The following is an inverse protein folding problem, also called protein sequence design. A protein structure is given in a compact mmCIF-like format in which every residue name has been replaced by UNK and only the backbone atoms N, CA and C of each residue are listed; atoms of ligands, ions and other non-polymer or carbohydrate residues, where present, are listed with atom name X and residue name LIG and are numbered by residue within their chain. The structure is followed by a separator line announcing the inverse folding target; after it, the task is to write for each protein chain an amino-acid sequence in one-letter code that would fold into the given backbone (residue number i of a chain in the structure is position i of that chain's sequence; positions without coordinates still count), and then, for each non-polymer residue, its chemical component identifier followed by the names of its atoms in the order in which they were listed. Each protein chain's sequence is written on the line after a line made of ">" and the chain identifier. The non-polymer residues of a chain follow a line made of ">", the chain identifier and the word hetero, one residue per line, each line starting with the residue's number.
data_IF_010787902480
#
_entry.id   IF_010787902480
#
_cell.length_a   1.000
_cell.length_b   1.000
_cell.length_c   1.000
_cell.angle_alpha   90.00
_cell.angle_beta   90.00
_cell.angle_gamma   90.00
#
_symmetry.space_group_name_H-M   'P 1'
#
loop_
_entity.id
_entity.type
_entity.pdbx_description
1 polymer ?
#
# COMPACT_ATOMS: atom_id res chain seq x y z
N UNK A 1 -49.79 -44.34 -50.03
CA UNK A 1 -49.80 -43.54 -49.07
C UNK A 1 -48.29 -43.02 -49.11
N UNK A 2 -48.24 -42.09 -50.16
CA UNK A 2 -46.94 -41.08 -50.51
C UNK A 2 -47.15 -39.34 -51.37
N UNK A 3 -46.50 -39.02 -50.50
CA UNK A 3 -46.07 -37.55 -51.47
C UNK A 3 -46.80 -36.57 -51.15
N UNK A 4 -45.83 -35.42 -50.64
CA UNK A 4 -46.36 -33.98 -51.10
C UNK A 4 -46.83 -32.97 -50.73
N UNK A 5 -45.68 -31.93 -49.45
CA UNK A 5 -45.61 -30.78 -49.53
C UNK A 5 -46.74 -29.67 -48.96
N UNK A 6 -46.54 -29.03 -47.91
CA UNK A 6 -46.53 -27.67 -48.30
C UNK A 6 -45.88 -27.42 -46.70
N UNK A 7 -45.48 -25.73 -46.66
CA UNK A 7 -44.92 -24.92 -46.01
C UNK A 7 -45.39 -24.64 -44.66
N UNK A 8 -44.70 -24.61 -43.52
CA UNK A 8 -44.70 -23.43 -42.43
C UNK A 8 -43.83 -23.79 -40.95
N UNK A 9 -42.07 -23.07 -41.53
CA UNK A 9 -41.36 -23.37 -40.21
C UNK A 9 -40.25 -22.02 -40.07
N UNK A 10 -40.64 -21.10 -39.45
CA UNK A 10 -40.02 -19.99 -38.35
C UNK A 10 -39.74 -20.95 -37.16
N UNK A 11 -38.91 -20.67 -36.46
CA UNK A 11 -37.55 -19.54 -36.73
C UNK A 11 -36.41 -20.16 -36.94
N UNK A 12 -35.30 -19.48 -36.64
CA UNK A 12 -34.66 -18.24 -35.60
C UNK A 12 -33.60 -17.11 -36.83
N UNK A 13 -33.52 -15.81 -36.44
CA UNK A 13 -32.83 -14.85 -36.58
C UNK A 13 -31.42 -15.11 -36.46
N UNK A 14 -30.33 -15.58 -37.13
CA UNK A 14 -28.70 -15.92 -36.57
C UNK A 14 -28.11 -14.22 -36.54
N UNK A 15 -28.12 -13.47 -35.95
CA UNK A 15 -27.89 -11.88 -35.84
C UNK A 15 -26.36 -11.91 -35.20
N UNK A 16 -26.57 -13.27 -34.41
CA UNK A 16 -25.87 -13.16 -33.29
C UNK A 16 -23.44 -13.22 -34.02
N UNK A 17 -23.82 -14.48 -34.50
CA UNK A 17 -22.49 -14.74 -35.04
C UNK A 17 -21.87 -14.12 -36.26
N UNK A 18 -22.71 -12.89 -37.24
CA UNK A 18 -21.97 -12.61 -37.68
C UNK A 18 -21.24 -11.37 -36.92
N UNK A 19 -21.77 -10.44 -35.91
CA UNK A 19 -21.31 -9.86 -35.24
C UNK A 19 -20.02 -9.65 -34.89
N UNK A 20 -19.86 -11.22 -34.69
CA UNK A 20 -18.65 -11.58 -33.76
C UNK A 20 -17.25 -11.92 -34.59
N UNK A 21 -17.91 -12.11 -35.84
CA UNK A 21 -16.74 -12.10 -37.35
C UNK A 21 -16.17 -11.30 -37.63
N UNK A 22 -17.01 -9.50 -37.93
CA UNK A 22 -16.42 -8.42 -38.44
C UNK A 22 -15.50 -7.78 -37.26
N UNK A 23 -15.40 -8.19 -35.73
CA UNK A 23 -14.87 -7.28 -35.05
C UNK A 23 -13.41 -7.82 -34.81
N UNK A 24 -13.07 -8.88 -35.65
CA UNK A 24 -11.74 -9.41 -35.67
C UNK A 24 -10.62 -8.84 -37.09
N UNK A 25 -11.33 -7.25 -38.18
CA UNK A 25 -10.90 -7.43 -38.64
C UNK A 25 -10.81 -5.29 -38.98
N UNK A 26 -10.98 -4.75 -37.64
CA UNK A 26 -10.89 -3.01 -37.68
C UNK A 26 -9.57 -2.38 -37.41
N UNK A 27 -9.24 -2.32 -38.60
CA UNK A 27 -7.55 -1.07 -39.01
C UNK A 27 -7.27 -0.52 -37.87
N UNK A 28 -6.49 -0.59 -37.65
CA UNK A 28 -5.79 0.44 -36.63
C UNK A 28 -5.70 1.81 -36.63
N UNK A 29 -6.33 2.34 -37.49
CA UNK A 29 -6.29 3.98 -37.33
C UNK A 29 -8.01 3.92 -36.45
N UNK A 30 -8.55 3.27 -36.05
CA UNK A 30 -10.12 2.71 -35.03
C UNK A 30 -9.79 2.92 -33.83
N UNK A 31 -8.52 2.38 -33.46
CA UNK A 31 -8.13 2.16 -32.41
C UNK A 31 -7.52 3.75 -31.50
N UNK A 32 -7.28 4.74 -32.36
CA UNK A 32 -7.43 5.67 -31.86
C UNK A 32 -8.44 6.62 -31.43
N UNK A 33 -9.56 6.02 -32.08
CA UNK A 33 -10.74 6.85 -31.65
C UNK A 33 -11.19 6.13 -30.60
N UNK A 34 -11.05 4.39 -30.30
CA UNK A 34 -11.56 4.22 -29.12
C UNK A 34 -10.75 4.86 -27.44
N UNK A 35 -9.65 5.12 -27.79
CA UNK A 35 -8.92 5.69 -26.82
C UNK A 35 -9.82 6.70 -25.78
N UNK A 36 -10.92 7.17 -26.42
CA UNK A 36 -11.91 7.93 -25.07
C UNK A 36 -12.60 7.15 -24.39
N UNK A 37 -11.81 6.50 -23.68
CA UNK A 37 -12.26 5.62 -21.97
C UNK A 37 -12.91 6.58 -21.75
N UNK A 38 -14.36 6.35 -21.65
CA UNK A 38 -15.92 6.99 -21.06
C UNK A 38 -15.46 6.71 -19.50
N UNK A 39 -14.70 8.10 -19.49
CA UNK A 39 -14.23 8.83 -17.78
C UNK A 39 -15.96 8.99 -17.16
N UNK A 40 -16.26 7.74 -16.00
CA UNK A 40 -17.53 7.92 -15.49
C UNK A 40 -17.37 8.97 -15.17
N UNK A 41 -18.20 9.69 -14.91
CA UNK A 41 -18.51 11.33 -14.19
C UNK A 41 -18.44 11.06 -12.91
N UNK A 42 -17.28 12.06 -12.34
CA UNK A 42 -17.21 11.62 -10.82
C UNK A 42 -18.31 11.69 -9.54
N UNK A 43 -18.67 11.29 -8.93
CA UNK A 43 -19.90 10.87 -8.05
C UNK A 43 -19.50 11.98 -7.15
N UNK A 44 -20.81 13.06 -6.54
CA UNK A 44 -20.65 14.10 -5.90
C UNK A 44 -19.33 13.20 -4.74
N UNK A 45 -19.95 12.53 -4.21
CA UNK A 45 -19.33 11.83 -3.05
C UNK A 45 -17.76 12.40 -3.24
N UNK A 46 -17.13 11.90 -4.47
CA UNK A 46 -15.75 11.76 -4.14
C UNK A 46 -15.15 13.58 -4.36
N UNK A 47 -15.59 14.15 -4.68
CA UNK A 47 -15.45 15.78 -4.82
C UNK A 47 -15.61 16.32 -3.02
N UNK A 48 -16.66 15.95 -2.59
CA UNK A 48 -17.04 15.86 -0.76
C UNK A 48 -15.61 15.70 -0.34
N UNK A 49 -15.22 14.45 -0.03
CA UNK A 49 -14.09 13.85 0.24
C UNK A 49 -12.72 14.55 -0.13
N UNK A 50 -12.34 15.01 -1.28
CA UNK A 50 -11.07 15.59 -1.75
C UNK A 50 -10.75 17.22 -0.69
N UNK A 51 -12.16 17.87 -0.88
CA UNK A 51 -12.23 19.06 0.14
C UNK A 51 -12.04 18.87 1.19
N UNK A 52 -12.57 17.93 2.18
CA UNK A 52 -12.55 17.67 3.62
C UNK A 52 -11.08 17.52 3.52
N UNK A 53 -10.18 16.27 2.90
CA UNK A 53 -8.94 16.56 2.78
C UNK A 53 -7.72 17.82 2.79
N UNK A 54 -8.37 18.65 2.21
CA UNK A 54 -7.65 19.78 1.90
C UNK A 54 -8.08 20.64 2.65
N UNK A 55 -9.27 20.75 3.25
CA UNK A 55 -9.74 21.59 4.66
C UNK A 55 -8.59 21.14 6.06
N UNK A 56 -8.79 19.68 6.02
CA UNK A 56 -7.58 18.99 7.38
C UNK A 56 -6.72 19.40 7.02
N UNK A 57 -6.17 19.25 6.06
CA UNK A 57 -4.28 19.76 5.91
C UNK A 57 -4.15 21.41 5.98
N UNK A 58 -5.28 22.13 5.99
CA UNK A 58 -4.64 23.59 6.21
C UNK A 58 -5.57 23.74 7.52
N UNK A 59 -6.15 23.24 8.11
CA UNK A 59 -6.95 23.18 9.57
C UNK A 59 -5.41 22.68 10.22
N UNK A 60 -4.72 21.61 10.32
CA UNK A 60 -3.90 21.07 10.77
C UNK A 60 -2.68 21.67 10.76
N UNK A 61 -2.04 22.64 9.38
CA UNK A 61 -0.81 23.19 9.77
C UNK A 61 -1.19 24.96 9.98
N UNK A 62 -2.20 25.07 10.08
CA UNK A 62 -2.77 26.05 10.91
C UNK A 62 -2.46 26.04 12.37
N UNK A 63 -2.88 25.02 13.07
CA UNK A 63 -2.98 24.27 14.65
C UNK A 63 -1.18 24.50 15.00
N UNK A 64 -0.54 23.52 13.93
CA UNK A 64 1.23 23.13 14.11
C UNK A 64 1.46 24.67 14.62
N UNK A 65 1.24 25.40 13.57
CA UNK A 65 2.19 27.13 13.69
C UNK A 65 1.58 27.50 15.06
N UNK A 66 -0.35 27.75 15.77
CA UNK A 66 -0.22 28.08 16.72
C UNK A 66 0.43 27.36 17.86
N UNK A 67 0.75 26.02 17.97
CA UNK A 67 1.00 25.23 18.76
C UNK A 67 2.97 25.54 19.04
N UNK A 68 3.42 26.30 17.86
CA UNK A 68 4.58 26.37 17.87
C UNK A 68 5.18 27.85 18.45
N UNK A 69 3.79 28.88 18.02
CA UNK A 69 4.17 30.15 18.67
C UNK A 69 4.00 29.93 20.41
N UNK A 70 2.54 29.01 20.48
CA UNK A 70 2.24 28.86 22.41
C UNK A 70 3.66 28.58 22.84
N UNK A 71 4.13 27.48 22.31
CA UNK A 71 5.51 26.61 22.87
C UNK A 71 6.43 27.51 22.90
N UNK A 72 6.63 28.68 22.40
CA UNK A 72 7.79 29.70 22.50
C UNK A 72 7.58 30.50 23.27
N UNK A 73 6.07 31.32 23.73
CA UNK A 73 5.96 31.98 24.80
C UNK A 73 5.70 31.34 25.84
N UNK A 74 5.69 29.42 26.33
CA UNK A 74 5.32 28.97 27.23
C UNK A 74 6.29 28.34 28.19
N UNK A 75 7.65 28.82 27.51
CA UNK A 75 8.99 28.01 27.82
C UNK A 75 9.79 27.53 29.18
N UNK A 76 8.94 27.80 30.41
CA UNK A 76 9.22 28.04 31.90
C UNK A 76 10.04 26.56 32.13
N UNK A 77 9.45 24.84 31.55
CA UNK A 77 9.73 23.95 31.95
C UNK A 77 9.93 22.96 31.06
N UNK A 78 9.71 23.24 29.67
CA UNK A 78 10.47 22.17 28.07
C UNK A 78 11.97 22.83 28.12
N UNK A 79 12.68 21.91 27.30
CA UNK A 79 14.16 22.04 26.98
C UNK A 79 14.02 21.83 25.67
N UNK A 80 13.15 23.07 24.70
CA UNK A 80 13.76 22.71 23.31
C UNK A 80 14.72 22.36 22.72
N UNK A 81 16.16 22.76 23.20
CA UNK A 81 17.50 22.53 22.60
C UNK A 81 17.53 20.99 22.74
N UNK A 82 17.08 20.58 23.75
CA UNK A 82 17.12 18.93 24.34
C UNK A 82 16.04 18.19 23.44
N UNK A 83 15.09 18.33 22.72
CA UNK A 83 13.81 17.71 22.15
C UNK A 83 13.96 17.85 21.22
N UNK A 84 14.26 19.24 20.20
CA UNK A 84 13.76 19.50 18.68
C UNK A 84 15.31 18.60 18.12
N UNK A 85 16.32 18.53 18.38
CA UNK A 85 17.47 18.27 17.58
C UNK A 85 17.28 16.86 17.51
N UNK A 86 17.43 16.04 18.64
CA UNK A 86 17.08 14.49 18.20
C UNK A 86 15.73 14.10 17.32
N UNK A 87 14.68 14.90 17.61
CA UNK A 87 13.11 14.23 17.16
C UNK A 87 13.28 14.70 15.75
N UNK A 88 14.08 15.70 15.08
CA UNK A 88 14.42 16.59 13.77
C UNK A 88 15.71 15.44 12.91
N UNK A 89 16.05 14.91 13.49
CA UNK A 89 17.25 13.51 13.28
C UNK A 89 16.73 12.68 13.12
N UNK A 90 15.72 12.40 13.64
CA UNK A 90 14.98 10.87 13.94
C UNK A 90 14.21 10.89 12.60
N UNK A 91 13.40 12.47 11.95
CA UNK A 91 12.94 12.23 10.80
C UNK A 91 13.85 12.48 9.94
N UNK A 92 14.80 13.17 9.59
CA UNK A 92 15.77 13.44 8.55
C UNK A 92 15.69 11.44 7.79
N UNK A 93 16.56 11.02 9.23
CA UNK A 93 17.17 9.53 9.23
C UNK A 93 15.83 8.81 8.85
N UNK A 94 14.65 8.75 9.09
CA UNK A 94 13.61 8.13 8.74
C UNK A 94 13.37 8.29 6.78
N UNK A 95 14.12 9.97 6.79
CA UNK A 95 13.57 10.14 5.17
C UNK A 95 15.02 9.13 4.23
N UNK A 96 15.99 9.09 4.55
CA UNK A 96 17.22 8.51 4.27
C UNK A 96 17.08 7.33 4.08
N UNK A 97 16.56 6.55 5.55
CA UNK A 97 16.35 5.13 5.78
C UNK A 97 15.51 4.61 3.74
N UNK A 98 14.57 5.78 4.02
CA UNK A 98 13.07 5.38 2.85
C UNK A 98 13.90 5.71 1.41
N UNK A 99 14.61 6.52 1.06
CA UNK A 99 15.94 6.85 -0.01
C UNK A 99 16.77 5.82 -0.15
N UNK A 100 17.22 5.16 1.01
CA UNK A 100 17.69 3.42 1.02
C UNK A 100 17.45 2.44 0.18
N UNK A 101 15.66 2.32 0.98
CA UNK A 101 15.06 1.52 0.12
C UNK A 101 14.77 1.66 -1.03
N UNK A 102 14.85 2.44 -1.50
CA UNK A 102 14.26 3.14 -2.96
C UNK A 102 15.27 2.66 -4.15
N UNK A 103 16.73 2.57 -3.47
CA UNK A 103 18.02 2.39 -4.23
C UNK A 103 18.32 1.15 -4.41
N UNK A 104 17.98 0.26 -3.03
CA UNK A 104 18.35 -1.20 -3.05
C UNK A 104 17.40 -1.98 -3.65
N UNK A 105 16.31 -1.35 -3.55
CA UNK A 105 15.04 -1.85 -4.46
C UNK A 105 15.21 -2.10 -5.98
N UNK A 106 15.39 -0.57 -6.41
CA UNK A 106 15.88 -0.13 -7.64
C UNK A 106 16.99 -1.28 -8.23
N UNK A 107 17.93 -0.79 -7.73
CA UNK A 107 19.52 -2.08 -8.21
C UNK A 107 19.08 -3.37 -8.04
N UNK A 108 18.68 -3.85 -7.20
CA UNK A 108 18.86 -5.16 -6.16
C UNK A 108 17.33 -5.83 -5.43
N UNK A 109 16.62 -5.51 -6.30
CA UNK A 109 15.03 -6.33 -5.68
C UNK A 109 14.86 -7.60 -4.91
N UNK A 110 16.45 -8.30 -5.62
CA UNK A 110 16.39 -9.62 -4.53
C UNK A 110 17.09 -9.26 -3.22
N UNK A 111 17.83 -8.85 -3.21
CA UNK A 111 18.73 -8.25 -1.65
C UNK A 111 17.54 -7.17 -1.31
N UNK A 112 16.79 -6.37 -1.64
CA UNK A 112 15.73 -5.59 -0.77
C UNK A 112 14.99 -6.78 -0.29
N UNK A 113 14.12 -7.53 -0.69
CA UNK A 113 13.52 -8.33 -0.16
C UNK A 113 13.98 -9.09 0.99
N UNK A 114 15.16 -9.62 0.73
CA UNK A 114 16.34 -10.97 1.70
C UNK A 114 16.33 -9.65 3.01
N UNK A 115 16.76 -8.64 2.42
CA UNK A 115 17.12 -7.04 3.84
C UNK A 115 16.07 -7.43 4.29
N UNK A 116 15.09 -6.63 4.12
CA UNK A 116 13.46 -6.30 4.67
C UNK A 116 13.22 -7.00 5.70
N UNK A 117 13.43 -8.39 5.02
CA UNK A 117 12.88 -9.99 5.79
C UNK A 117 13.75 -10.28 7.61
N UNK A 118 14.86 -10.17 6.99
CA UNK A 118 15.62 -10.57 7.84
C UNK A 118 16.22 -9.18 9.02
N UNK A 119 16.41 -7.92 8.89
CA UNK A 119 16.48 -6.56 8.93
C UNK A 119 15.62 -5.52 9.73
N UNK A 120 14.97 -5.88 9.37
CA UNK A 120 13.77 -5.72 10.27
C UNK A 120 13.05 -5.99 11.89
N UNK A 121 12.89 -7.69 11.78
CA UNK A 121 12.96 -8.21 13.01
C UNK A 121 14.19 -7.91 14.28
N UNK A 122 15.35 -7.57 13.86
CA UNK A 122 17.01 -7.39 14.68
C UNK A 122 17.03 -5.94 14.85
N UNK A 123 16.39 -4.85 13.86
CA UNK A 123 15.74 -3.39 14.27
C UNK A 123 14.83 -3.48 15.17
N UNK A 124 13.91 -4.16 15.33
CA UNK A 124 13.07 -3.95 15.86
C UNK A 124 13.28 -4.80 17.45
N UNK A 125 13.71 -5.17 17.64
CA UNK A 125 14.17 -6.32 18.50
C UNK A 125 15.80 -5.20 18.96
N UNK A 126 16.18 -4.61 18.84
CA UNK A 126 17.41 -3.84 19.14
C UNK A 126 16.19 -2.66 19.78
N UNK A 127 15.55 -1.86 19.33
CA UNK A 127 14.40 -0.43 19.51
C UNK A 127 13.79 -1.18 20.92
N UNK A 128 13.21 -2.09 21.26
CA UNK A 128 12.51 -2.70 21.94
C UNK A 128 13.65 -3.07 23.55
N UNK A 129 15.13 -3.59 23.18
CA UNK A 129 15.70 -3.54 24.00
C UNK A 129 16.44 -2.57 24.94
N UNK A 130 16.22 -1.22 23.78
CA UNK A 130 16.42 0.52 23.95
C UNK A 130 15.62 1.10 25.05
N UNK A 131 14.01 0.29 24.31
CA UNK A 131 13.49 0.99 24.90
C UNK A 131 12.87 0.60 26.54
N UNK A 132 13.43 -0.82 26.77
CA UNK A 132 13.39 -1.51 28.09
C UNK A 132 14.63 -0.43 29.05
N UNK A 133 15.67 -0.35 28.02
CA UNK A 133 16.64 -0.35 29.18
C UNK A 133 16.85 1.77 29.70
N UNK A 134 15.84 1.98 29.05
CA UNK A 134 15.05 3.47 29.86
C UNK A 134 14.62 3.35 31.01
N UNK A 135 13.83 2.29 31.03
CA UNK A 135 13.35 1.80 33.08
C UNK A 135 12.09 2.21 33.19
N UNK A 136 11.89 3.69 32.20
CA UNK A 136 10.11 4.36 31.98
C UNK A 136 9.08 2.78 32.03
N UNK A 137 7.90 3.07 33.13
CA UNK A 137 7.08 2.58 32.98
C UNK A 137 6.10 2.11 31.45
N UNK A 138 6.28 3.50 30.78
CA UNK A 138 5.98 3.05 28.80
C UNK A 138 6.83 2.67 28.32
N UNK A 139 7.86 2.74 28.20
CA UNK A 139 9.06 2.19 27.85
C UNK A 139 9.14 0.41 28.03
N UNK A 140 9.16 0.28 29.48
CA UNK A 140 8.41 -1.26 29.64
C UNK A 140 7.68 -1.70 28.61
N UNK A 141 6.45 -1.18 28.97
CA UNK A 141 5.33 -1.51 27.98
C UNK A 141 5.70 -1.69 26.23
N UNK A 142 6.24 -0.04 25.43
CA UNK A 142 6.50 -0.52 24.32
C UNK A 142 7.65 -1.47 24.04
N UNK A 143 8.55 -1.88 24.75
CA UNK A 143 9.94 -2.43 24.91
C UNK A 143 9.20 -3.89 24.61
N UNK A 144 8.61 -4.53 25.78
CA UNK A 144 8.16 -5.74 25.83
C UNK A 144 7.87 -5.93 23.95
N UNK A 145 6.30 -5.23 24.00
CA UNK A 145 5.61 -5.14 22.84
C UNK A 145 6.16 -5.28 21.62
N UNK A 146 7.95 -4.33 21.24
CA UNK A 146 8.39 -4.70 20.54
C UNK A 146 9.32 -5.85 20.76
N UNK A 147 9.47 -6.35 21.34
CA UNK A 147 10.13 -8.06 21.21
C UNK A 147 9.33 -8.94 20.85
N UNK A 148 7.95 -8.75 21.51
CA UNK A 148 7.31 -9.98 20.90
C UNK A 148 7.19 -9.83 19.58
N UNK A 149 6.65 -8.59 18.76
CA UNK A 149 6.82 -8.06 17.52
C UNK A 149 7.80 -8.41 16.26
N UNK A 150 9.23 -8.28 17.22
CA UNK A 150 10.48 -9.21 16.59
C UNK A 150 10.05 -10.43 16.08
N UNK A 151 9.90 -11.07 17.29
CA UNK A 151 9.53 -12.57 17.22
C UNK A 151 8.97 -13.17 16.37
N UNK A 152 7.66 -12.29 16.28
CA UNK A 152 6.56 -12.54 15.60
C UNK A 152 7.26 -12.56 13.97
N UNK A 153 7.52 -11.64 13.85
CA UNK A 153 8.59 -11.28 12.22
C UNK A 153 9.18 -11.76 11.93
N UNK A 154 10.01 -12.52 12.65
CA UNK A 154 11.27 -13.57 12.31
C UNK A 154 10.43 -15.17 12.51
N UNK A 155 9.83 -15.25 13.04
CA UNK A 155 8.99 -16.59 12.87
C UNK A 155 8.04 -16.66 11.48
N UNK A 156 7.28 -15.41 11.10
CA UNK A 156 6.49 -15.09 9.39
C UNK A 156 7.85 -14.91 8.52
N UNK A 157 9.17 -14.46 8.76
CA UNK A 157 10.00 -14.64 7.99
C UNK A 157 10.66 -16.04 6.98
N UNK A 158 10.79 -16.85 8.42
CA UNK A 158 10.99 -18.05 8.42
C UNK A 158 9.93 -18.96 7.39
N UNK A 159 8.61 -18.92 8.15
CA UNK A 159 7.20 -19.24 7.15
C UNK A 159 7.27 -18.86 5.91
N UNK A 160 7.79 -17.35 5.80
CA UNK A 160 7.66 -16.80 4.20
C UNK A 160 8.30 -17.16 2.79
N UNK A 161 9.70 -17.95 3.70
CA UNK A 161 10.75 -18.41 2.91
C UNK A 161 10.98 -19.00 2.19
N UNK A 162 9.95 -20.23 1.75
CA UNK A 162 9.84 -20.86 0.13
C UNK A 162 8.77 -19.70 -0.90
N UNK A 163 8.21 -18.85 -0.28
CA UNK A 163 7.98 -17.92 -1.24
C UNK A 163 8.71 -17.03 -2.02
N UNK A 164 9.93 -16.60 -1.38
CA UNK A 164 11.06 -15.85 -1.55
C UNK A 164 11.48 -15.48 -3.21
N UNK A 165 11.41 -17.43 -3.63
CA UNK A 165 12.05 -16.97 -5.13
C UNK A 165 11.01 -16.56 -6.13
N UNK A 166 9.52 -16.84 -5.96
CA UNK A 166 8.59 -15.89 -6.69
C UNK A 166 8.10 -14.46 -6.51
N UNK A 167 8.66 -14.05 -5.33
CA UNK A 167 7.97 -12.90 -4.69
C UNK A 167 9.50 -12.02 -5.53
N UNK A 168 10.59 -12.57 -5.41
CA UNK A 168 11.62 -11.77 -6.13
C UNK A 168 11.42 -12.07 -7.33
N UNK A 169 11.33 -12.94 -8.30
CA UNK A 169 10.79 -13.00 -9.79
C UNK A 169 9.93 -11.78 -9.97
N UNK A 170 8.98 -12.13 -9.18
CA UNK A 170 8.04 -10.80 -9.56
C UNK A 170 8.04 -9.72 -9.78
N UNK A 171 9.10 -9.30 -8.25
CA UNK A 171 8.97 -8.02 -8.10
C UNK A 171 10.26 -7.48 -9.59
N UNK A 172 10.69 -8.21 -9.66
CA UNK A 172 12.38 -7.99 -10.64
C UNK A 172 12.04 -7.82 -11.97
N UNK A 173 10.96 -8.25 -12.69
CA UNK A 173 10.09 -7.99 -13.68
C UNK A 173 9.32 -6.79 -13.73
N UNK A 174 8.62 -6.50 -12.59
CA UNK A 174 7.40 -5.53 -12.28
C UNK A 174 8.16 -3.92 -11.96
N UNK A 175 9.43 -4.01 -11.66
CA UNK A 175 10.75 -3.12 -11.40
C UNK A 175 11.53 -2.48 -12.69
N UNK A 176 11.53 -3.50 -13.15
CA UNK A 176 12.65 -3.54 -14.34
C UNK A 176 11.77 -1.97 -15.45
N UNK A 177 13.32 -0.97 -15.35
CA UNK A 177 13.47 0.19 -16.49
C UNK A 177 11.89 0.74 -15.10
N UNK A 178 11.80 1.22 -14.90
CA UNK A 178 10.55 2.37 -14.25
C UNK A 178 11.19 3.28 -15.50
N UNK A 179 10.20 4.49 -16.10
CA UNK A 179 10.46 6.17 -16.27
C UNK A 179 11.37 6.68 -15.67
N UNK A 180 12.75 7.42 -16.29
CA UNK A 180 13.08 8.81 -15.59
C UNK A 180 12.07 9.76 -14.79
N UNK A 181 11.05 9.94 -14.94
CA UNK A 181 9.87 11.03 -14.52
C UNK A 181 9.32 9.82 -13.31
N UNK A 182 8.96 8.64 -13.48
CA UNK A 182 8.42 7.76 -11.74
C UNK A 182 9.60 7.59 -11.01
N UNK A 183 10.51 7.81 -11.45
CA UNK A 183 12.16 8.13 -10.20
C UNK A 183 11.92 9.50 -9.59
N UNK A 184 11.96 10.48 -10.17
CA UNK A 184 11.60 11.73 -10.18
C UNK A 184 10.42 11.94 -8.67
N UNK A 185 9.31 11.31 -9.46
CA UNK A 185 8.06 11.27 -8.45
C UNK A 185 8.08 10.32 -7.33
N UNK A 186 8.73 9.55 -7.40
CA UNK A 186 9.29 8.74 -6.06
C UNK A 186 10.01 9.24 -5.10
N UNK A 187 10.73 10.38 -5.18
CA UNK A 187 11.91 10.79 -4.38
C UNK A 187 11.51 12.03 -3.77
N UNK A 188 10.68 12.89 -5.08
CA UNK A 188 10.40 14.15 -4.27
C UNK A 188 9.21 13.77 -3.45
N UNK A 189 8.74 12.66 -3.14
CA UNK A 189 7.61 12.28 -2.44
C UNK A 189 7.96 12.11 -1.36
N UNK A 190 9.27 11.53 -1.10
CA UNK A 190 9.72 11.23 -0.01
C UNK A 190 10.62 12.86 0.80
N UNK A 191 10.85 13.39 -0.15
CA UNK A 191 11.21 15.14 1.04
C UNK A 191 9.58 15.78 0.65
N UNK A 192 8.62 15.61 -0.03
CA UNK A 192 7.79 15.90 0.46
C UNK A 192 7.05 15.72 2.17
N UNK A 193 7.32 14.42 2.19
CA UNK A 193 6.83 13.73 3.65
C UNK A 193 7.94 13.75 4.68
N UNK A 194 8.70 13.92 4.54
CA UNK A 194 9.70 14.90 5.76
C UNK A 194 9.41 16.24 5.85
N UNK A 195 9.61 17.10 4.83
CA UNK A 195 9.13 18.56 5.23
C UNK A 195 7.63 18.28 5.94
N UNK A 196 6.92 17.74 5.17
CA UNK A 196 5.60 18.10 6.09
C UNK A 196 5.48 17.39 7.55
N UNK A 197 6.00 16.33 7.63
CA UNK A 197 6.32 15.60 9.24
C UNK A 197 7.35 16.53 10.08
N UNK A 198 8.08 17.26 9.67
CA UNK A 198 8.98 17.82 10.39
C UNK A 198 8.56 18.70 10.82
N UNK A 199 7.37 19.78 9.92
CA UNK A 199 6.23 20.84 10.63
C UNK A 199 5.55 20.67 11.35
N UNK A 200 5.09 19.16 11.60
CA UNK A 200 4.19 19.04 12.33
C UNK A 200 4.77 18.41 13.60
N UNK A 201 6.14 18.20 13.70
CA UNK A 201 7.03 17.46 14.66
C UNK A 201 7.14 19.22 15.46
N UNK A 202 7.23 20.12 14.81
CA UNK A 202 7.49 21.54 15.54
C UNK A 202 6.39 21.38 15.97
N UNK A 203 5.34 21.60 15.77
CA UNK A 203 3.98 21.69 16.63
C UNK A 203 3.98 20.55 17.35
N UNK A 204 4.00 19.76 17.88
CA UNK A 204 4.02 18.45 18.70
C UNK A 204 5.01 18.72 19.58
N UNK A 205 6.28 19.82 19.66
CA UNK A 205 7.06 20.10 20.24
C UNK A 205 6.55 21.24 20.76
N UNK A 206 5.62 21.94 20.13
CA UNK A 206 5.37 23.47 21.00
C UNK A 206 4.39 22.99 22.26
N UNK A 207 2.86 22.01 21.53
CA UNK A 207 2.22 21.26 22.57
C UNK A 207 2.83 20.67 23.61
N UNK A 208 4.28 19.86 23.82
CA UNK A 208 4.77 19.31 24.56
C UNK A 208 5.30 20.42 25.55
N UNK A 209 5.83 21.29 25.39
CA UNK A 209 6.11 22.72 25.90
C UNK A 209 4.67 23.07 26.99
N UNK A 210 3.63 23.21 26.32
CA UNK A 210 2.71 23.43 27.79
C UNK A 210 2.37 22.52 28.52
N UNK A 211 2.01 20.84 28.16
CA UNK A 211 1.48 19.95 29.15
C UNK A 211 0.21 19.48 29.21
N UNK A 212 -0.32 20.38 28.76
CA UNK A 212 -1.87 19.98 29.46
C UNK A 212 -2.66 18.90 28.56
N UNK A 213 -3.98 18.67 29.93
CA UNK A 213 -4.47 17.53 29.05
C UNK A 213 -5.01 17.39 27.89
N UNK A 214 -5.32 18.82 27.41
CA UNK A 214 -5.69 19.55 26.22
C UNK A 214 -4.39 19.19 24.95
N UNK A 215 -3.51 19.10 25.19
CA UNK A 215 -2.06 18.71 24.32
C UNK A 215 -1.54 17.69 23.92
N UNK A 216 -2.29 16.84 24.91
CA UNK A 216 -2.56 15.51 24.20
C UNK A 216 -3.20 15.27 23.73
N UNK A 217 -4.76 15.70 23.25
CA UNK A 217 -5.69 15.50 22.28
C UNK A 217 -5.07 15.98 20.83
N UNK A 218 -4.17 17.46 21.21
CA UNK A 218 -3.78 18.25 20.10
C UNK A 218 -2.74 17.29 19.41
N UNK A 219 -1.87 16.47 19.82
CA UNK A 219 -1.05 15.84 19.81
C UNK A 219 -1.42 14.27 18.99
N UNK A 220 -2.50 13.99 19.78
CA UNK A 220 -3.02 12.92 19.28
C UNK A 220 -3.72 13.19 17.34
N UNK A 221 -4.35 14.23 17.38
CA UNK A 221 -5.16 14.85 16.49
C UNK A 221 -3.89 15.06 15.21
N UNK A 222 -2.65 15.50 15.81
CA UNK A 222 -1.48 15.62 14.60
C UNK A 222 -1.16 14.50 14.32
N UNK A 223 -1.08 13.24 14.96
CA UNK A 223 -0.62 12.27 14.48
C UNK A 223 -1.94 11.82 13.93
N UNK A 224 -2.79 11.70 14.16
CA UNK A 224 -3.72 10.99 13.11
C UNK A 224 -3.93 11.54 11.73
N UNK A 225 -4.00 12.84 11.97
CA UNK A 225 -3.99 13.42 10.62
C UNK A 225 -2.98 13.46 9.56
N UNK A 226 -1.65 13.27 10.24
CA UNK A 226 -0.17 13.13 9.38
C UNK A 226 -0.08 11.78 8.94
N UNK A 227 -1.04 10.95 9.88
CA UNK A 227 -0.88 9.36 9.21
C UNK A 227 -2.55 9.20 8.00
N UNK A 228 -3.26 9.87 8.15
CA UNK A 228 -3.82 10.07 6.83
C UNK A 228 -3.56 10.45 5.47
N UNK A 229 -3.03 11.61 5.95
CA UNK A 229 -1.96 12.38 4.72
C UNK A 229 -0.96 11.98 4.35
N UNK A 230 0.12 11.25 5.13
CA UNK A 230 0.90 10.38 4.63
C UNK A 230 -0.06 8.86 4.04
N UNK A 231 -0.36 8.41 4.14
CA UNK A 231 -1.11 7.65 3.48
C UNK A 231 -1.76 7.85 2.06
N UNK A 232 -2.67 9.11 1.91
CA UNK A 232 -2.68 9.56 0.45
C UNK A 232 -1.87 9.99 -0.23
N UNK A 233 -0.80 10.26 0.31
CA UNK A 233 0.37 10.55 -0.18
C UNK A 233 1.14 9.00 -1.06
N UNK A 234 1.10 8.09 -0.13
CA UNK A 234 1.35 6.56 -0.57
C UNK A 234 0.42 6.34 -1.59
N UNK A 235 -0.69 6.29 -1.26
CA UNK A 235 -1.93 6.10 -2.52
C UNK A 235 -1.82 6.49 -3.40
N UNK A 236 -1.39 7.87 -3.70
CA UNK A 236 -1.24 8.81 -4.68
C UNK A 236 -0.41 8.12 -5.74
N UNK A 237 0.79 8.05 -4.78
CA UNK A 237 2.26 7.13 -5.38
C UNK A 237 1.70 6.00 -6.55
N UNK A 238 1.11 5.37 -5.80
CA UNK A 238 0.03 4.02 -5.82
C UNK A 238 -0.20 3.96 -7.19
N UNK A 239 -1.38 4.79 -7.24
CA UNK A 239 -1.93 4.94 -8.36
C UNK A 239 -1.50 5.83 -9.70
N UNK A 240 -0.53 7.20 -9.66
CA UNK A 240 0.23 7.07 -10.36
C UNK A 240 1.10 6.06 -11.24
N UNK A 241 2.07 5.40 -10.37
CA UNK A 241 3.23 4.63 -10.78
C UNK A 241 1.74 3.49 -11.19
N UNK A 242 1.09 2.62 -10.72
CA UNK A 242 0.45 1.48 -10.94
C UNK A 242 -0.07 1.99 -12.65
N UNK A 243 -0.39 3.01 -12.77
CA UNK A 243 -0.89 3.61 -14.46
C UNK A 243 -0.41 3.90 -14.97
N UNK A 244 1.25 4.25 -15.09
CA UNK A 244 2.47 3.94 -15.83
C UNK A 244 2.47 2.75 -16.45
N UNK A 245 2.78 2.27 -15.05
CA UNK A 245 3.16 0.61 -15.21
C UNK A 245 2.50 -0.46 -16.64
N UNK A 246 0.91 0.16 -15.63
CA UNK A 246 -0.08 -0.65 -16.69
C UNK A 246 -0.15 -0.18 -18.22
N UNK A 247 0.00 0.75 -18.66
CA UNK A 247 0.18 0.89 -19.82
C UNK A 247 1.03 0.79 -20.87
N UNK A 248 2.41 0.68 -20.09
CA UNK A 248 3.66 0.09 -20.51
C UNK A 248 3.28 -1.46 -20.33
N UNK A 249 2.51 -2.11 -19.71
CA UNK A 249 2.26 -3.56 -19.80
C UNK A 249 1.23 -3.78 -21.46
N UNK A 250 0.18 -2.82 -21.63
CA UNK A 250 -0.89 -3.26 -22.14
C UNK A 250 -0.36 -2.62 -23.54
N UNK A 251 0.13 -1.35 -23.34
CA UNK A 251 0.34 -0.25 -24.90
C UNK A 251 1.83 -0.62 -25.66
N UNK A 252 2.82 -0.77 -24.72
CA UNK A 252 4.51 -0.60 -25.22
C UNK A 252 4.65 -2.40 -25.84
N UNK A 253 4.14 -2.28 -27.54
CA UNK A 253 4.78 -3.25 -28.72
C UNK A 253 5.43 -2.84 -29.67
N UNK A 254 5.45 -1.89 -30.41
CA UNK A 254 6.29 -1.44 -31.32
C UNK A 254 7.25 -0.15 -31.03
N UNK A 255 8.53 -1.04 -31.48
CA UNK A 255 10.32 -0.08 -31.29
C UNK A 255 10.15 1.19 -31.29
N UNK A 256 9.21 1.94 -32.27
CA UNK A 256 9.26 3.05 -32.51
C UNK A 256 8.62 3.84 -32.22
N UNK A 257 7.55 3.83 -31.57
CA UNK A 257 6.76 4.39 -30.70
C UNK A 257 7.16 4.82 -29.03
N UNK A 258 8.40 5.38 -28.95
CA UNK A 258 8.15 5.55 -27.55
C UNK A 258 6.94 6.79 -28.06
N UNK A 259 5.64 6.64 -26.98
CA UNK A 259 4.89 7.21 -26.13
C UNK A 259 5.60 8.01 -25.92
N UNK A 260 5.52 9.77 -26.19
CA UNK A 260 6.11 10.77 -25.32
C UNK A 260 6.32 10.60 -23.92
N UNK A 261 6.82 10.83 -23.31
CA UNK A 261 6.99 10.83 -21.82
C UNK A 261 6.24 12.11 -21.26
N UNK A 262 6.23 13.04 -22.12
CA UNK A 262 5.21 14.37 -21.98
C UNK A 262 3.78 14.08 -21.77
N UNK A 263 3.25 13.59 -23.11
CA UNK A 263 2.26 13.25 -23.27
C UNK A 263 1.59 11.86 -22.29
N UNK A 264 2.35 11.20 -21.97
CA UNK A 264 2.18 10.14 -21.00
C UNK A 264 2.10 10.77 -19.27
N UNK A 265 2.97 11.76 -18.75
CA UNK A 265 2.86 12.27 -17.97
C UNK A 265 1.59 13.28 -17.50
N UNK A 266 1.70 14.62 -18.56
CA UNK A 266 0.33 15.41 -18.83
C UNK A 266 -1.03 14.18 -18.45
N UNK A 267 -1.01 13.34 -19.14
CA UNK A 267 -2.23 12.72 -19.21
C UNK A 267 -2.44 12.17 -17.41
N UNK A 268 -0.61 11.35 -17.10
CA UNK A 268 -1.32 10.84 -15.67
C UNK A 268 -1.28 11.65 -14.37
N UNK A 269 -0.76 13.34 -14.87
CA UNK A 269 -1.17 14.47 -14.06
C UNK A 269 -2.55 14.88 -14.02
N UNK A 270 -3.13 15.18 -15.23
CA UNK A 270 -4.86 14.91 -15.26
C UNK A 270 -5.61 14.19 -14.78
N UNK A 271 -5.13 12.55 -14.96
CA UNK A 271 -6.20 11.85 -14.09
C UNK A 271 -6.04 12.47 -12.55
N UNK A 272 -4.82 11.60 -12.15
CA UNK A 272 -4.40 11.81 -10.39
C UNK A 272 -5.40 13.14 -10.04
N UNK A 273 -5.08 14.29 -10.50
CA UNK A 273 -5.64 15.59 -10.15
C UNK A 273 -7.38 15.13 -10.01
N UNK A 274 -7.98 14.35 -11.05
CA UNK A 274 -9.87 13.97 -11.10
C UNK A 274 -10.14 13.16 -9.87
N UNK A 275 -8.70 12.35 -9.31
CA UNK A 275 -8.69 11.62 -8.74
C UNK A 275 -8.91 11.18 -7.09
N UNK A 276 -8.77 13.06 -6.71
CA UNK A 276 -8.17 13.33 -5.18
C UNK A 276 -9.57 12.81 -4.54
N UNK A 277 -10.58 12.59 -4.63
CA UNK A 277 -11.73 12.13 -3.74
C UNK A 277 -11.83 10.77 -3.46
N UNK A 278 -11.64 9.63 -4.96
CA UNK A 278 -11.53 8.28 -4.92
C UNK A 278 -10.06 7.45 -3.73
N UNK A 279 -9.10 8.44 -3.92
CA UNK A 279 -7.66 8.45 -3.91
C UNK A 279 -8.00 8.10 -1.77
N UNK A 280 -8.46 9.52 -1.11
CA UNK A 280 -8.46 9.81 -0.02
C UNK A 280 -9.46 9.21 0.95
N UNK A 281 -10.75 8.90 -0.29
CA UNK A 281 -11.21 7.67 0.30
C UNK A 281 -11.01 6.23 0.75
N UNK A 282 -9.89 5.91 -0.36
CA UNK A 282 -9.10 4.32 -0.35
C UNK A 282 -8.23 4.58 0.71
N UNK A 283 -7.41 5.83 1.16
CA UNK A 283 -6.65 5.98 2.13
C UNK A 283 -7.44 5.79 3.53
N UNK A 284 -8.67 5.81 3.77
CA UNK A 284 -9.13 4.96 4.85
C UNK A 284 -9.79 3.98 4.93
N UNK A 285 -10.43 3.53 3.78
CA UNK A 285 -11.24 2.12 3.82
C UNK A 285 -9.89 1.05 3.36
N UNK A 286 -8.94 0.92 2.79
CA UNK A 286 -8.42 0.31 2.33
C UNK A 286 -7.02 -0.24 3.88
N UNK A 287 -6.71 0.25 4.24
CA UNK A 287 -6.04 -0.25 5.92
C UNK A 287 -7.17 -0.39 7.11
N UNK A 288 -8.17 0.05 6.87
CA UNK A 288 -9.16 -0.35 7.56
C UNK A 288 -9.62 -1.88 7.54
N UNK A 289 -9.74 -2.16 6.04
CA UNK A 289 -10.54 -3.87 5.71
C UNK A 289 -8.92 -4.49 6.15
N UNK A 290 -7.94 -3.82 5.16
CA UNK A 290 -6.40 -4.97 5.73
C UNK A 290 -6.58 -5.19 7.40
N UNK A 291 -6.66 -4.44 8.24
CA UNK A 291 -6.67 -4.46 9.94
C UNK A 291 -7.94 -5.54 10.33
N UNK A 292 -9.09 -4.83 9.17
CA UNK A 292 -10.13 -6.27 9.94
C UNK A 292 -10.14 -7.56 9.17
N UNK A 293 -9.63 -7.84 8.24
CA UNK A 293 -8.74 -9.25 7.41
C UNK A 293 -7.82 -9.53 8.59
N UNK A 294 -6.99 -9.25 8.99
CA UNK A 294 -5.72 -9.19 9.46
C UNK A 294 -6.59 -9.89 10.71
N UNK A 295 -6.85 -9.35 11.47
CA UNK A 295 -7.77 -9.86 12.61
C UNK A 295 -8.36 -10.98 12.52
N UNK A 296 -9.34 -11.00 12.07
CA UNK A 296 -10.44 -11.87 11.76
C UNK A 296 -9.32 -12.96 11.05
N UNK A 297 -8.08 -13.44 9.96
CA UNK A 297 -7.11 -14.15 10.73
C UNK A 297 -6.70 -14.65 11.44
N UNK A 298 -5.85 -13.91 12.28
CA UNK A 298 -5.53 -14.15 13.38
C UNK A 298 -6.23 -14.90 14.70
N UNK A 299 -7.39 -14.40 14.62
CA UNK A 299 -8.85 -15.24 15.22
C UNK A 299 -8.95 -16.73 14.71
N UNK A 300 -9.47 -16.90 13.21
CA UNK A 300 -9.31 -18.23 13.00
C UNK A 300 -8.01 -18.91 13.37
N UNK A 301 -6.90 -18.27 12.97
CA UNK A 301 -5.81 -19.29 13.51
C UNK A 301 -5.88 -19.39 15.42
N UNK A 302 -6.62 -19.11 16.02
CA UNK A 302 -6.53 -19.42 17.72
C UNK A 302 -7.63 -20.28 17.60
N UNK A 303 -9.15 -19.89 16.64
CA UNK A 303 -9.98 -20.78 16.56
C UNK A 303 -9.92 -22.50 16.91
N UNK A 304 -8.74 -22.64 16.21
CA UNK A 304 -8.31 -23.83 15.64
C UNK A 304 -8.50 -24.88 16.92
N UNK A 305 -9.81 -25.89 16.74
CA UNK A 305 -9.35 -27.07 17.64
C UNK A 305 -9.84 -27.22 19.18
N UNK A 306 -10.62 -26.21 19.56
CA UNK A 306 -10.62 -26.40 20.98
C UNK A 306 -12.46 -25.50 21.19
N UNK A 307 -12.96 -24.78 20.58
CA UNK A 307 -14.11 -23.90 21.26
C UNK A 307 -15.17 -23.73 20.23
N UNK A 308 -16.70 -23.95 20.67
CA UNK A 308 -17.34 -23.93 19.57
C UNK A 308 -17.80 -22.85 19.30
N UNK A 309 -17.97 -21.64 20.73
CA UNK A 309 -18.50 -20.23 20.70
C UNK A 309 -17.38 -19.59 20.08
N UNK A 310 -15.55 -19.73 19.75
CA UNK A 310 -14.79 -19.23 19.08
C UNK A 310 -15.01 -19.51 17.58
N UNK A 311 -16.03 -20.44 17.29
CA UNK A 311 -15.87 -20.74 15.73
C UNK A 311 -17.39 -20.04 15.16
N UNK A 312 -18.06 -19.94 16.36
CA UNK A 312 -19.01 -19.12 15.61
C UNK A 312 -18.95 -17.78 15.13
N UNK A 313 -18.02 -17.44 16.03
CA UNK A 313 -17.14 -15.69 16.25
C UNK A 313 -16.24 -15.50 15.02
N UNK A 314 -15.44 -16.61 14.53
CA UNK A 314 -14.46 -16.47 13.58
C UNK A 314 -15.48 -16.69 12.23
N UNK A 315 -16.28 -17.25 12.17
CA UNK A 315 -17.25 -17.41 10.96
C UNK A 315 -18.01 -16.01 10.73
N UNK A 316 -18.39 -15.42 11.26
CA UNK A 316 -19.15 -14.04 11.59
C UNK A 316 -17.45 -13.17 11.11
N UNK A 317 -16.64 -13.12 11.20
CA UNK A 317 -15.72 -12.49 11.29
C UNK A 317 -14.95 -12.53 9.86
N UNK A 318 -15.09 -13.91 9.51
CA UNK A 318 -14.63 -14.01 7.99
C UNK A 318 -15.44 -13.59 7.05
N UNK A 319 -16.63 -13.73 7.45
CA UNK A 319 -17.97 -13.38 6.62
C UNK A 319 -17.51 -12.25 6.23
N UNK A 320 -17.59 -10.96 7.15
CA UNK A 320 -17.33 -9.61 7.10
C UNK A 320 -16.20 -9.52 6.50
N UNK A 321 -14.63 -10.15 7.20
CA UNK A 321 -14.04 -9.52 6.35
C UNK A 321 -13.72 -10.06 4.57
N UNK A 322 -14.51 -11.30 4.23
CA UNK A 322 -14.92 -11.44 2.68
C UNK A 322 -15.72 -10.52 1.74
N UNK A 323 -16.22 -9.55 2.57
CA UNK A 323 -17.15 -8.62 2.09
C UNK A 323 -16.35 -7.36 2.08
N UNK A 324 -15.82 -7.62 3.15
CA UNK A 324 -15.27 -5.97 3.01
C UNK A 324 -13.74 -5.91 1.74
N UNK A 325 -13.62 -6.84 1.46
CA UNK A 325 -12.45 -6.67 0.92
C UNK A 325 -13.10 -6.53 -0.91
N UNK A 326 -14.02 -7.58 -1.44
CA UNK A 326 -14.82 -6.64 -2.71
C UNK A 326 -15.00 -5.11 -2.40
N UNK A 327 -15.41 -4.55 -1.04
CA UNK A 327 -15.37 -2.93 -0.85
C UNK A 327 -14.30 -2.02 -1.00
N UNK A 328 -12.92 -2.78 -0.61
CA UNK A 328 -11.93 -1.83 -0.55
C UNK A 328 -10.60 -3.08 -0.65
N UNK A 329 -9.85 -3.26 -1.61
CA UNK A 329 -8.68 -3.30 -1.62
C UNK A 329 -7.79 -2.17 -2.43
N UNK A 330 -6.07 -3.19 -2.32
CA UNK A 330 -4.77 -2.31 -2.82
C UNK A 330 -4.98 -2.49 -4.13
N UNK A 331 -5.92 -3.58 -4.79
CA UNK A 331 -5.78 -3.63 -6.46
C UNK A 331 -6.53 -2.44 -7.44
N UNK A 332 -7.83 -2.45 -6.64
CA UNK A 332 -8.24 -1.19 -6.89
C UNK A 332 -7.98 0.24 -7.04
N UNK A 333 -6.87 0.30 -6.41
CA UNK A 333 -6.12 1.71 -6.66
C UNK A 333 -5.00 1.57 -8.50
N UNK A 334 -5.14 0.12 -9.05
CA UNK A 334 -4.95 0.40 -10.71
C UNK A 334 -6.07 0.50 -11.11
N UNK A 335 -7.26 -0.02 -11.38
CA UNK A 335 -8.51 0.48 -11.81
C UNK A 335 -8.96 2.08 -11.60
N UNK A 336 -8.59 2.86 -10.12
CA UNK A 336 -8.70 3.76 -10.02
C UNK A 336 -8.09 4.91 -11.12
N UNK A 337 -7.02 4.38 -11.02
CA UNK A 337 -5.41 5.02 -11.96
C UNK A 337 -5.98 4.89 -13.64
N UNK A 338 -6.25 3.57 -13.90
CA UNK A 338 -6.17 3.54 -14.98
C UNK A 338 -8.04 4.32 -15.46
N UNK A 339 -8.88 3.74 -15.16
CA UNK A 339 -10.11 3.77 -15.27
C UNK A 339 -11.53 4.84 -14.87
N UNK A 340 -10.52 5.68 -14.47
CA UNK A 340 -10.89 6.60 -13.69
C UNK A 340 -12.26 6.64 -12.55
N UNK A 341 -12.54 5.51 -12.13
CA UNK A 341 -13.59 4.95 -11.32
C UNK A 341 -13.23 5.04 -10.15
N UNK A 342 -14.52 4.81 -9.33
CA UNK A 342 -14.48 5.19 -7.45
C UNK A 342 -13.71 3.74 -6.80
N UNK A 343 -12.84 3.79 -6.00
CA UNK A 343 -12.37 2.64 -5.49
C UNK A 343 -13.15 1.92 -4.63
N UNK A 344 -14.38 2.00 -4.25
CA UNK A 344 -15.30 0.60 -4.05
C UNK A 344 -15.44 -0.53 -5.32
N UNK A 345 -15.86 0.73 -6.66
CA UNK A 345 -16.35 -0.24 -7.53
C UNK A 345 -15.12 -0.72 -8.40
N UNK A 346 -13.72 -0.32 -8.47
CA UNK A 346 -12.43 -0.63 -8.77
C UNK A 346 -12.27 -1.95 -7.92
N UNK A 347 -12.20 -1.74 -6.55
CA UNK A 347 -12.02 -3.03 -5.64
C UNK A 347 -13.20 -4.28 -6.05
N UNK A 348 -14.36 -3.77 -6.31
CA UNK A 348 -15.14 -5.01 -6.64
C UNK A 348 -14.82 -5.33 -7.87
N UNK A 349 -14.62 -4.59 -9.07
CA UNK A 349 -14.51 -5.26 -10.64
C UNK A 349 -12.68 -6.27 -10.93
N UNK A 350 -11.45 -5.57 -9.81
CA UNK A 350 -10.31 -6.19 -9.54
C UNK A 350 -10.52 -7.44 -9.15
N UNK A 351 -11.25 -7.55 -7.37
CA UNK A 351 -11.94 -8.74 -7.17
C UNK A 351 -12.13 -9.56 -7.94
N UNK A 352 -13.46 -9.44 -8.59
CA UNK A 352 -13.99 -10.51 -9.59
C UNK A 352 -13.18 -10.58 -10.68
N UNK A 353 -12.22 -9.95 -11.24
CA UNK A 353 -11.05 -10.96 -12.36
C UNK A 353 -10.39 -11.68 -11.77
N UNK A 354 -9.93 -11.17 -10.47
CA UNK A 354 -8.75 -12.32 -10.12
C UNK A 354 -9.65 -13.75 -9.61
N UNK A 355 -11.22 -13.74 -9.14
CA UNK A 355 -12.14 -14.63 -9.13
C UNK A 355 -12.26 -15.57 -10.05
N UNK A 356 -12.57 -14.81 -11.23
CA UNK A 356 -12.57 -15.28 -12.56
C UNK A 356 -11.09 -15.72 -13.38
N UNK A 357 -10.19 -15.64 -13.08
CA UNK A 357 -8.50 -16.01 -13.07
C UNK A 357 -8.29 -16.82 -12.49
N UNK A 358 -8.75 -17.42 -11.62
CA UNK A 358 -8.66 -18.10 -10.47
C UNK A 358 -7.24 -17.84 -9.76
N UNK A 359 -7.10 -16.66 -9.72
CA UNK A 359 -5.55 -16.21 -9.49
C UNK A 359 -5.80 -15.43 -7.59
N UNK A 360 -6.68 -15.97 -7.02
CA UNK A 360 -7.07 -15.64 -5.51
C UNK A 360 -5.74 -16.12 -4.77
N UNK A 361 -5.89 -17.61 -4.44
CA UNK A 361 -4.62 -17.89 -3.73
C UNK A 361 -2.82 -17.50 -4.11
N UNK A 362 -2.91 -16.98 -5.58
CA UNK A 362 -1.71 -16.11 -6.03
C UNK A 362 -1.51 -14.94 -5.21
N UNK A 363 -2.49 -14.40 -5.14
CA UNK A 363 -2.55 -12.70 -4.98
C UNK A 363 -2.57 -13.18 -3.45
N UNK A 364 -3.22 -14.13 -2.89
CA UNK A 364 -3.08 -14.51 -0.96
C UNK A 364 -0.79 -14.68 -0.31
N UNK A 365 -0.60 -15.13 -1.49
CA UNK A 365 0.45 -15.83 -1.47
C UNK A 365 1.65 -14.72 -1.72
N UNK A 366 0.92 -13.40 -2.82
CA UNK A 366 2.05 -12.46 -2.84
C UNK A 366 2.52 -11.92 -0.98
N UNK A 367 3.97 -11.68 -1.17
CA UNK A 367 5.01 -10.99 -0.34
C UNK A 367 4.78 -9.36 -0.92
N UNK A 368 4.65 -8.98 -1.61
CA UNK A 368 4.97 -7.70 -1.91
C UNK A 368 4.47 -6.40 -0.42
N UNK A 369 3.25 -6.94 -0.03
CA UNK A 369 2.73 -5.79 0.65
C UNK A 369 3.39 -6.11 2.35
N UNK A 370 3.99 -7.50 2.50
CA UNK A 370 4.69 -8.05 3.86
C UNK A 370 6.16 -7.13 3.71
N UNK A 371 7.05 -7.27 2.59
CA UNK A 371 7.86 -6.22 2.39
C UNK A 371 7.65 -4.85 2.15
N UNK A 372 7.14 -4.20 1.80
CA UNK A 372 6.65 -3.02 1.88
C UNK A 372 6.23 -2.86 4.02
N UNK A 373 5.80 -3.89 4.50
CA UNK A 373 5.33 -3.32 5.75
C UNK A 373 7.00 -3.53 6.59
N UNK A 374 7.69 -4.73 6.25
CA UNK A 374 8.74 -4.73 6.81
C UNK A 374 10.07 -3.47 6.49
N UNK A 375 10.18 -3.07 5.65
CA UNK A 375 10.40 -2.00 4.86
C UNK A 375 10.18 -0.79 5.91
N UNK A 376 8.81 -0.50 6.14
CA UNK A 376 8.01 0.36 6.56
C UNK A 376 8.97 0.17 8.63
N UNK A 377 8.50 -1.10 8.99
CA UNK A 377 9.31 -1.22 10.47
C UNK A 377 10.25 -0.90 10.88
N UNK A 378 11.19 -1.50 9.44
CA UNK A 378 12.58 -1.48 9.93
C UNK A 378 12.81 0.14 9.87
N UNK A 379 12.34 0.91 8.66
CA UNK A 379 12.39 2.71 8.85
C UNK A 379 12.40 3.72 10.02
N UNK A 380 11.04 2.57 10.63
CA UNK A 380 10.38 3.31 11.48
C UNK A 380 11.31 2.84 13.07
N UNK A 381 12.26 1.85 12.72
CA UNK A 381 12.98 1.27 14.23
C UNK A 381 14.28 2.37 14.29
N UNK A 382 14.59 2.48 12.76
CA UNK A 382 16.12 3.01 12.38
C UNK A 382 15.97 4.53 13.19
N UNK A 383 14.86 5.14 12.65
CA UNK A 383 14.42 6.76 13.27
C UNK A 383 14.17 6.60 14.67
N UNK A 384 13.64 5.81 15.39
CA UNK A 384 13.51 5.84 16.83
C UNK A 384 15.13 5.57 17.52
N UNK A 385 15.44 4.35 16.83
CA UNK A 385 17.05 4.16 17.61
C UNK A 385 17.55 5.44 17.36
N UNK A 386 18.03 5.93 16.47
CA UNK A 386 18.49 7.56 16.41
C UNK A 386 17.92 8.62 16.95
N UNK A 387 17.01 9.07 16.98
CA UNK A 387 16.57 9.92 18.11
C UNK A 387 16.45 9.40 19.47
N UNK A 388 16.05 8.27 19.77
CA UNK A 388 16.10 7.40 21.26
C UNK A 388 17.70 7.60 22.02
N UNK A 389 18.53 7.00 21.35
CA UNK A 389 19.79 6.91 21.51
C UNK A 389 20.65 8.40 21.72
N UNK A 390 20.49 9.32 20.95
CA UNK A 390 20.91 10.71 20.85
C UNK A 390 20.26 11.03 22.43
N UNK A 391 18.74 10.97 22.39
CA UNK A 391 17.73 11.56 23.40
C UNK A 391 18.27 10.86 24.96
N UNK A 392 18.76 9.73 25.19
CA UNK A 392 19.21 8.81 26.04
C UNK A 392 20.38 9.42 26.71
N UNK A 393 21.22 10.27 26.33
CA UNK A 393 22.47 10.90 26.48
C UNK A 393 22.17 12.51 27.13
N UNK A 394 21.22 12.94 26.25
CA UNK A 394 20.80 14.63 26.45
C UNK A 394 19.88 14.85 27.32
N UNK A 395 18.85 14.11 27.63
CA UNK A 395 17.66 14.01 28.34
C UNK A 395 16.55 12.94 28.69
N UNK A 396 17.11 12.17 29.43
CA UNK A 396 16.59 10.28 29.58
C UNK A 396 14.74 10.56 29.73
N UNK A 397 14.55 11.76 29.93
CA UNK A 397 12.71 11.88 30.36
C UNK A 397 12.03 11.56 29.11
N UNK A 398 12.72 12.40 28.08
CA UNK A 398 12.09 12.51 26.54
C UNK A 398 12.22 11.16 26.08
N UNK A 399 12.97 10.03 26.10
CA UNK A 399 13.61 9.44 25.05
C UNK A 399 12.17 8.85 24.82
N UNK A 400 11.51 7.64 25.89
CA UNK A 400 10.23 7.10 25.30
C UNK A 400 9.23 8.11 24.45
N UNK A 401 9.61 8.78 24.75
CA UNK A 401 8.40 9.83 23.34
C UNK A 401 9.16 10.50 22.12
N UNK A 402 10.50 10.14 21.96
CA UNK A 402 10.86 10.87 20.84
C UNK A 402 11.44 9.14 19.80
N UNK A 403 11.43 8.15 20.78
CA UNK A 403 11.21 6.91 20.40
C UNK A 403 9.97 6.71 19.58
N UNK A 404 8.69 6.88 20.63
CA UNK A 404 7.35 6.29 20.16
C UNK A 404 7.25 7.22 18.58
N UNK A 405 7.51 8.83 18.51
CA UNK A 405 6.59 9.66 18.00
C UNK A 405 7.96 9.32 16.68
N UNK A 406 8.94 9.21 16.66
CA UNK A 406 10.04 8.53 15.60
C UNK A 406 9.96 7.36 14.89
N UNK A 407 9.49 6.52 16.10
CA UNK A 407 9.17 5.10 14.95
C UNK A 407 7.67 5.17 13.92
N UNK A 408 6.48 6.36 15.04
CA UNK A 408 5.75 6.12 13.89
C UNK A 408 5.97 7.20 12.64
N UNK A 409 7.00 8.47 12.80
CA UNK A 409 6.93 8.95 11.64
C UNK A 409 7.81 8.02 10.58
N UNK A 410 8.84 7.77 11.29
CA UNK A 410 9.77 6.71 9.96
C UNK A 410 9.10 5.60 9.51
N UNK A 411 8.29 4.59 10.29
CA UNK A 411 7.23 4.28 9.59
C UNK A 411 6.68 4.68 8.87
N UNK A 412 5.31 5.87 8.41
CA UNK A 412 4.99 6.25 7.39
C UNK A 412 5.95 6.70 6.66
N UNK A 413 6.66 7.30 6.61
CA UNK A 413 7.53 7.90 5.31
C UNK A 413 8.15 6.72 4.56
N UNK A 414 8.96 5.25 5.29
CA UNK A 414 9.29 4.32 4.97
C UNK A 414 8.28 3.83 3.94
N UNK A 415 7.04 3.51 4.42
CA UNK A 415 5.54 3.05 3.95
C UNK A 415 5.55 4.21 2.14
N UNK A 416 5.98 4.90 2.50
CA UNK A 416 5.62 6.16 1.20
C UNK A 416 6.59 5.62 0.35
N UNK A 417 7.65 5.48 0.99
CA UNK A 417 8.78 5.55 0.14
C UNK A 417 9.22 4.11 -0.79
N UNK A 418 8.19 3.31 0.24
CA UNK A 418 8.02 1.97 -0.76
C UNK A 418 7.37 1.48 -1.78
N UNK A 419 6.24 2.42 -1.26
CA UNK A 419 4.81 2.24 -2.26
C UNK A 419 4.94 1.60 -3.82
N UNK A 420 6.04 2.47 -4.60
CA UNK A 420 5.81 2.05 -5.96
C UNK A 420 6.75 0.78 -6.27
N UNK A 421 6.94 -0.11 -5.54
CA UNK A 421 7.51 -1.11 -6.14
C UNK A 421 6.37 -2.18 -5.74
N UNK A 422 5.07 -1.68 -4.68
CA UNK A 422 3.91 -2.25 -4.77
C UNK A 422 2.99 -1.83 -5.64
N UNK A 423 3.26 -0.75 -6.29
CA UNK A 423 2.42 -0.28 -7.91
C UNK A 423 2.86 -0.74 -8.94
N UNK A 424 3.83 -1.15 -8.60
CA UNK A 424 4.36 -2.04 -10.10
C UNK A 424 3.88 -3.28 -10.34
N UNK A 425 4.13 -4.29 -9.08
CA UNK A 425 3.35 -5.18 -8.94
C UNK A 425 1.70 -5.53 -8.90
N UNK A 426 1.28 -4.51 -7.86
CA UNK A 426 0.01 -4.45 -8.98
C UNK A 426 -0.69 -4.10 -9.40
N UNK A 427 -0.27 -3.35 -10.47
CA UNK A 427 -0.33 -3.04 -12.31
C UNK A 427 0.01 -4.61 -12.80
N UNK A 428 1.25 -5.12 -12.86
CA UNK A 428 1.34 -6.48 -13.51
C UNK A 428 0.02 -7.25 -13.29
N UNK A 429 -0.09 -7.79 -11.72
CA UNK A 429 -1.40 -8.82 -11.42
C UNK A 429 -2.26 -8.24 -12.38
N UNK A 430 -2.57 -7.32 -12.00
CA UNK A 430 -4.14 -6.65 -13.08
C UNK A 430 -4.61 -6.93 -14.43
N UNK A 431 -3.60 -5.95 -15.07
CA UNK A 431 -3.22 -6.14 -16.68
C UNK A 431 -2.85 -8.07 -17.04
N UNK A 432 -1.95 -8.47 -16.00
CA UNK A 432 -2.41 -10.10 -16.43
C UNK A 432 -3.89 -10.78 -16.27
N UNK A 433 -4.40 -10.11 -15.20
CA UNK A 433 -6.13 -10.90 -15.29
C UNK A 433 -7.00 -10.43 -16.07
N UNK A 434 -6.79 -9.24 -16.93
CA UNK A 434 -7.28 -8.44 -17.98
C UNK A 434 -6.86 -9.27 -18.67
N UNK A 435 -6.04 -9.58 -19.33
CA UNK A 435 -5.73 -10.37 -20.71
C UNK A 435 -4.07 -11.04 -20.71
N UNK A 436 -4.69 -12.67 -19.85
CA UNK A 436 -3.67 -13.59 -19.87
C UNK A 436 -3.06 -13.97 -21.09
N UNK A 437 -3.33 -14.08 -22.46
CA UNK A 437 -3.00 -14.61 -23.42
C UNK A 437 -2.17 -13.69 -24.21
N UNK A 438 -1.88 -12.54 -23.71
CA UNK A 438 -1.01 -11.54 -24.20
C UNK A 438 0.60 -12.04 -24.18
N UNK A 439 1.31 -12.09 -25.47
CA UNK A 439 2.87 -12.34 -25.52
C UNK A 439 3.40 -11.67 -24.51
N UNK A 440 3.35 -10.13 -24.27
CA UNK A 440 4.34 -9.48 -22.92
C UNK A 440 4.24 -9.70 -21.93
N UNK A 441 3.29 -11.05 -21.55
CA UNK A 441 3.79 -11.37 -20.06
C UNK A 441 4.76 -12.59 -20.16
N UNK A 442 5.36 -12.66 -19.07
CA UNK A 442 6.17 -13.98 -19.18
C UNK A 442 5.92 -15.12 -18.43
N UNK A 443 6.26 -16.20 -18.51
CA UNK A 443 6.12 -17.35 -17.69
C UNK A 443 5.97 -17.19 -16.51
N UNK A 444 6.10 -16.12 -15.66
CA UNK A 444 6.48 -16.16 -14.32
C UNK A 444 4.60 -16.03 -13.53
N UNK A 445 4.18 -15.66 -13.74
CA UNK A 445 2.32 -15.76 -13.27
C UNK A 445 1.77 -17.50 -13.45
N UNK A 446 2.36 -17.58 -15.20
CA UNK A 446 1.50 -18.97 -15.08
C UNK A 446 2.42 -20.10 -14.41
N UNK A 447 2.84 -20.36 -14.43
CA UNK A 447 4.58 -21.22 -13.97
C UNK A 447 3.93 -21.45 -12.40
N UNK A 448 3.83 -20.31 -11.70
CA UNK A 448 3.66 -20.32 -10.45
C UNK A 448 1.37 -20.75 -10.47
N UNK A 449 0.72 -20.46 -10.87
CA UNK A 449 -0.15 -20.65 -11.11
C UNK A 449 -0.29 -22.30 -11.15
N UNK A 450 0.27 -22.81 -12.29
CA UNK A 450 0.67 -24.44 -12.47
C UNK A 450 1.17 -25.28 -11.16
N UNK A 451 1.98 -24.41 -10.16
CA UNK A 451 2.29 -25.13 -9.16
C UNK A 451 1.59 -25.03 -7.83
N UNK A 452 1.12 -24.14 -7.79
CA UNK A 452 -0.27 -23.81 -7.08
C UNK A 452 -1.49 -24.95 -7.20
N UNK A 453 -1.78 -25.24 -8.91
CA UNK A 453 -2.83 -26.07 -8.87
C UNK A 453 -2.68 -27.68 -8.38
N UNK A 454 -0.99 -28.00 -8.84
CA UNK A 454 -0.71 -29.18 -8.68
C UNK A 454 -0.70 -29.75 -7.32
N UNK A 455 -0.35 -28.54 -6.21
CA UNK A 455 -0.16 -28.83 -4.77
C UNK A 455 -1.93 -29.25 -4.26
N UNK A 456 -2.59 -28.32 -4.64
CA UNK A 456 -4.09 -28.31 -4.21
C UNK A 456 -4.44 -29.83 -4.95
N UNK A 457 -4.59 -30.34 -6.00
CA UNK A 457 -4.91 -31.83 -6.26
C UNK A 457 -3.70 -32.81 -5.58
N UNK A 458 -2.11 -32.81 -5.11
CA UNK A 458 -1.66 -33.72 -4.16
C UNK A 458 -2.78 -33.59 -2.80
N UNK A 459 -2.53 -32.46 -2.25
CA UNK A 459 -3.55 -32.59 -0.82
C UNK A 459 -5.12 -33.19 -0.54
N UNK A 460 -5.80 -33.07 -2.07
CA UNK A 460 -6.38 -34.23 -2.22
C UNK A 460 -6.48 -35.10 -2.60
N UNK A 461 -5.92 -36.03 -2.83
CA UNK A 461 -5.41 -37.18 -3.24
C UNK A 461 -4.66 -37.62 -1.75
N UNK A 462 -3.76 -36.77 -0.96
CA UNK A 462 -3.31 -37.71 0.39
C UNK A 462 -4.17 -37.55 1.35
N UNK A 463 -5.38 -36.78 1.36
CA UNK A 463 -6.27 -36.79 2.48
C UNK A 463 -7.82 -37.21 2.35
N UNK A 464 -7.91 -38.08 1.13
CA UNK A 464 -8.70 -39.78 1.17
C UNK A 464 -8.23 -40.19 1.18
N UNK A 465 -6.42 -41.16 2.01
CA UNK A 465 -6.19 -42.11 2.23
C UNK A 465 -6.41 -41.92 3.63
#
# INVERSE_FOLDING_TARGET
>A
MARIMSSSVTPINNKGDQVLADDLHKNPANVKESSRIAVDKPRMSGKLVGIVFYLQVVVICVLAVILIIRGFISSHQFHPSKWYPPMLISVALGGISGLAWQIVTYYNPSKALKLAFWFSPLLTCAMGVVLISIGSSTGLAFGVLSILVSVIQSLYACWAKPRFNHAVSVLSVCTAVPPQKTIILTFLSVILTVVYSSVLVCGIGGATATGTHIDNVFIAVILLSMTWTLQVIKNFLQVAVSRIRYLNFVVGGDDDQRMDDNDTWTSVRGAVCTMVGPVCLGSVLVPTVSLVRGSARAISLIAGDSDEFLFSCADCYSGIASRLVTCANRWGFVHVGVYCKGIIQSSDDTWEMFRRGGMEELIDSDLTSSFCFFCGVAGGAVSALAGGCWTLVVHKEYATQIMFYGFVIGYLVNRVAVAWPQACVSAYHVAFAENPQSARFDATIPVRLQELHRNQHSDIEDGKN
#
